data_IF_372652879701
#
_entry.id   IF_372652879701
#
_cell.length_a   1.000
_cell.length_b   1.000
_cell.length_c   1.000
_cell.angle_alpha   90.00
_cell.angle_beta   90.00
_cell.angle_gamma   90.00
#
_symmetry.space_group_name_H-M   'P 1'
#
loop_
_entity.id
_entity.type
_entity.pdbx_description
1 polymer ?
#
# COMPACT_ATOMS: atom_id res chain seq x y z
N UNK A 1 -20.65 -2.83 3.34
CA UNK A 1 -19.28 -3.06 3.98
C UNK A 1 -18.08 -3.94 3.55
N UNK A 2 -18.17 -4.65 2.67
CA UNK A 2 -17.02 -5.71 2.02
C UNK A 2 -16.35 -5.46 0.77
N UNK A 3 -16.24 -3.91 0.97
CA UNK A 3 -15.29 -3.69 -0.07
C UNK A 3 -14.13 -2.56 0.08
N UNK A 4 -13.80 -3.35 1.08
CA UNK A 4 -12.62 -2.74 2.18
C UNK A 4 -11.32 -3.41 1.86
N UNK A 5 -10.43 -3.34 1.21
CA UNK A 5 -9.59 -4.58 1.18
C UNK A 5 -9.01 -5.35 2.41
N UNK A 6 -8.81 -4.79 3.44
CA UNK A 6 -8.26 -4.86 4.72
C UNK A 6 -9.16 -5.56 5.39
N UNK A 7 -10.24 -5.85 5.10
CA UNK A 7 -11.62 -5.57 5.67
C UNK A 7 -12.15 -7.00 4.95
N UNK A 8 -12.71 -6.88 3.93
CA UNK A 8 -12.61 -7.83 2.93
C UNK A 8 -12.64 -9.54 3.33
N UNK A 9 -11.33 -10.04 3.67
CA UNK A 9 -11.39 -11.31 3.89
C UNK A 9 -11.87 -11.58 5.02
N UNK A 10 -12.05 -11.08 6.23
CA UNK A 10 -13.29 -11.24 7.43
C UNK A 10 -14.20 -11.02 6.74
N UNK A 11 -14.91 -10.10 6.56
CA UNK A 11 -16.41 -9.85 6.03
C UNK A 11 -16.55 -10.81 4.80
N UNK A 12 -16.10 -11.24 4.13
CA UNK A 12 -16.25 -12.33 3.16
C UNK A 12 -16.50 -13.82 3.43
N UNK A 13 -15.32 -14.08 4.80
CA UNK A 13 -15.48 -15.26 5.54
C UNK A 13 -16.81 -15.33 6.29
N UNK A 14 -16.90 -14.42 6.47
CA UNK A 14 -18.37 -14.50 7.54
C UNK A 14 -19.60 -14.50 6.38
N UNK A 15 -19.68 -13.74 5.38
CA UNK A 15 -20.29 -14.08 4.30
C UNK A 15 -20.47 -15.34 3.32
N UNK A 16 -19.64 -15.83 3.65
CA UNK A 16 -19.24 -16.97 2.74
C UNK A 16 -20.43 -18.16 2.90
N UNK A 17 -21.32 -17.86 4.23
CA UNK A 17 -21.79 -19.00 4.85
C UNK A 17 -23.42 -18.78 4.22
N UNK A 18 -23.58 -17.72 3.34
CA UNK A 18 -24.56 -17.72 2.34
C UNK A 18 -24.86 -17.60 1.00
N UNK A 19 -25.48 -18.05 0.25
CA UNK A 19 -26.11 -17.75 -0.80
C UNK A 19 -24.86 -16.09 -1.90
N UNK A 20 -23.78 -16.06 -2.45
CA UNK A 20 -23.58 -15.02 -2.75
C UNK A 20 -23.30 -15.72 -4.06
N UNK A 21 -23.50 -14.84 -5.02
CA UNK A 21 -23.41 -14.87 -6.63
C UNK A 21 -21.77 -15.03 -7.21
N UNK A 22 -20.94 -15.63 -7.27
CA UNK A 22 -19.90 -16.25 -7.89
C UNK A 22 -19.30 -14.77 -8.59
N UNK A 23 -19.68 -13.43 -9.01
CA UNK A 23 -19.10 -12.48 -9.20
C UNK A 23 -18.81 -11.89 -7.76
N UNK A 24 -19.69 -11.35 -7.01
CA UNK A 24 -18.89 -11.38 -5.78
C UNK A 24 -17.37 -11.54 -4.90
N UNK A 25 -17.89 -12.85 -5.30
CA UNK A 25 -16.05 -13.56 -4.99
C UNK A 25 -14.95 -13.05 -5.84
N UNK A 26 -15.28 -13.07 -7.32
CA UNK A 26 -14.65 -13.05 -8.08
C UNK A 26 -14.02 -11.23 -8.08
N UNK A 27 -14.49 -10.16 -7.74
CA UNK A 27 -14.89 -8.97 -7.42
C UNK A 27 -13.99 -8.47 -6.37
N UNK A 28 -13.88 -9.18 -5.46
CA UNK A 28 -13.48 -8.70 -4.20
C UNK A 28 -11.50 -9.46 -4.30
N UNK A 29 -11.87 -10.66 -4.85
CA UNK A 29 -10.54 -11.19 -4.75
C UNK A 29 -9.70 -10.22 -6.23
N UNK A 30 -10.44 -9.73 -7.12
CA UNK A 30 -9.30 -8.83 -8.15
C UNK A 30 -9.05 -7.83 -7.48
N UNK A 31 -10.18 -7.08 -6.57
CA UNK A 31 -9.83 -5.80 -5.73
C UNK A 31 -8.54 -6.00 -4.79
N UNK A 32 -8.88 -7.01 -4.27
CA UNK A 32 -7.88 -7.70 -3.46
C UNK A 32 -6.24 -8.08 -3.29
N UNK A 33 -6.20 -8.07 -4.72
CA UNK A 33 -4.93 -8.38 -5.55
C UNK A 33 -4.55 -6.83 -5.66
N UNK A 34 -5.27 -6.30 -6.38
CA UNK A 34 -4.81 -4.63 -6.70
C UNK A 34 -4.50 -3.82 -5.38
N UNK A 35 -5.14 -4.06 -4.57
CA UNK A 35 -5.15 -3.22 -3.02
C UNK A 35 -3.44 -3.82 -2.80
N UNK A 36 -3.10 -4.86 -2.99
CA UNK A 36 -1.85 -5.96 -2.45
C UNK A 36 -0.36 -5.26 -3.34
N UNK A 37 -0.56 -4.96 -4.66
CA UNK A 37 -0.10 -4.84 -5.64
C UNK A 37 0.41 -3.12 -5.30
N UNK A 38 -0.68 -2.31 -4.97
CA UNK A 38 -0.54 -0.93 -4.95
C UNK A 38 0.21 -0.63 -3.24
N UNK A 39 0.24 -2.25 -2.42
CA UNK A 39 0.75 -1.38 -1.27
C UNK A 39 2.13 -2.04 -1.21
N UNK A 40 2.36 -3.27 -2.02
CA UNK A 40 4.06 -3.87 -1.84
C UNK A 40 4.98 -2.64 -3.09
N UNK A 41 3.92 -1.87 -4.16
CA UNK A 41 4.62 -0.97 -5.04
C UNK A 41 5.09 0.11 -3.98
N UNK A 42 4.53 0.50 -3.17
CA UNK A 42 4.06 1.75 -2.37
C UNK A 42 5.33 1.51 -1.60
N UNK A 43 5.24 0.16 -0.44
CA UNK A 43 6.15 0.10 0.12
C UNK A 43 7.94 -0.07 -0.01
N UNK A 44 7.97 -0.77 -1.37
CA UNK A 44 9.54 -0.89 -1.95
C UNK A 44 9.52 0.24 -2.54
N UNK A 45 9.17 1.12 -2.87
CA UNK A 45 9.87 2.71 -3.56
C UNK A 45 9.93 3.31 -1.81
N UNK A 46 9.13 3.32 -0.62
CA UNK A 46 9.93 3.53 0.49
C UNK A 46 11.06 2.49 1.52
N UNK A 47 10.97 1.61 1.30
CA UNK A 47 12.33 0.83 1.28
C UNK A 47 13.66 1.33 0.42
N UNK A 48 13.02 1.54 -1.25
CA UNK A 48 14.70 2.00 -1.91
C UNK A 48 14.92 3.18 -1.36
N UNK A 49 14.33 4.34 -1.17
CA UNK A 49 14.54 5.71 -0.49
C UNK A 49 15.28 5.18 0.65
N UNK A 50 14.61 4.47 2.02
CA UNK A 50 14.82 4.44 3.76
C UNK A 50 16.55 3.78 3.39
N UNK A 51 16.40 2.82 2.80
CA UNK A 51 17.45 1.80 3.15
C UNK A 51 18.92 2.93 2.72
N UNK A 52 18.76 4.00 2.12
CA UNK A 52 19.95 5.15 1.66
C UNK A 52 20.10 5.99 2.81
N UNK A 53 18.75 6.37 3.69
CA UNK A 53 19.11 7.16 4.82
C UNK A 53 19.81 6.74 6.32
N UNK A 54 20.84 7.62 6.15
CA UNK A 54 21.81 7.52 7.77
C UNK A 54 21.36 8.99 8.44
N UNK A 55 21.49 8.48 9.80
CA UNK A 55 21.39 9.53 10.91
C UNK A 55 20.24 9.93 11.19
N UNK A 56 18.88 10.59 10.41
CA UNK A 56 17.65 10.98 11.17
C UNK A 56 16.46 10.06 10.74
N UNK A 57 15.41 9.55 11.60
CA UNK A 57 14.33 8.70 11.25
C UNK A 57 13.39 9.92 10.95
N UNK A 58 13.09 9.00 9.93
CA UNK A 58 12.03 10.20 8.79
C UNK A 58 10.56 10.49 9.34
N UNK A 59 10.28 11.26 9.53
CA UNK A 59 8.93 12.02 9.66
C UNK A 59 7.90 11.28 8.67
N UNK A 60 6.29 10.60 9.15
CA UNK A 60 5.36 10.11 8.28
C UNK A 60 5.11 11.17 7.00
N UNK A 61 5.51 12.50 7.67
CA UNK A 61 5.28 13.38 6.16
C UNK A 61 5.85 13.51 5.00
N UNK A 62 7.16 13.07 5.26
CA UNK A 62 8.11 12.94 4.15
C UNK A 62 8.04 11.55 3.62
N UNK A 63 7.85 10.50 4.66
CA UNK A 63 7.43 8.71 3.91
C UNK A 63 5.87 8.89 3.06
N UNK A 64 5.71 9.84 3.12
CA UNK A 64 4.15 9.95 2.18
C UNK A 64 4.02 10.83 1.29
N UNK A 65 5.18 11.78 1.51
CA UNK A 65 5.73 12.59 0.17
C UNK A 65 6.63 11.28 -0.73
N UNK A 66 7.34 10.72 -0.07
CA UNK A 66 7.92 9.60 -1.25
C UNK A 66 7.44 8.79 -1.65
N UNK A 67 5.80 8.33 -1.58
CA UNK A 67 5.01 7.43 -1.66
C UNK A 67 4.64 8.26 -2.93
N UNK A 68 4.53 9.54 -3.33
CA UNK A 68 4.02 10.33 -4.06
C UNK A 68 4.94 10.86 -5.68
N UNK A 69 5.90 11.17 -4.53
CA UNK A 69 7.21 11.70 -5.75
C UNK A 69 7.62 11.08 -6.80
N UNK A 70 7.76 11.39 -8.31
CA UNK A 70 7.90 10.70 -9.23
C UNK A 70 8.99 10.35 -9.20
N UNK A 71 10.44 11.11 -8.58
CA UNK A 71 11.46 11.34 -9.06
C UNK A 71 12.18 10.70 -7.50
N UNK A 72 13.35 9.84 -7.65
CA UNK A 72 13.63 9.17 -6.43
C UNK A 72 15.02 9.79 -5.94
N UNK A 73 14.28 11.65 -5.16
CA UNK A 73 14.57 12.32 -4.25
C UNK A 73 15.61 12.02 -3.17
N UNK A 74 16.50 11.46 -3.22
CA UNK A 74 17.43 11.11 -2.49
C UNK A 74 17.60 12.22 -1.44
N UNK A 75 17.23 11.90 -0.24
CA UNK A 75 17.80 13.09 0.24
C UNK A 75 19.26 13.82 0.83
N UNK A 76 19.85 13.18 -0.01
CA UNK A 76 21.32 13.50 0.11
C UNK A 76 21.35 14.96 -0.70
N UNK A 77 20.50 15.36 -1.38
CA UNK A 77 20.64 16.78 -2.21
C UNK A 77 20.08 17.49 -1.92
N UNK A 78 19.25 17.05 -0.50
CA UNK A 78 18.35 18.82 0.22
C UNK A 78 19.46 18.95 1.67
N UNK A 79 20.17 18.74 1.94
CA UNK A 79 21.21 19.26 2.79
C UNK A 79 23.11 20.02 2.23
N UNK A 80 22.42 19.68 1.00
CA UNK A 80 23.52 20.95 -0.17
C UNK A 80 23.06 22.41 -0.50
N UNK A 81 21.73 22.73 -0.45
CA UNK A 81 21.11 23.81 0.04
C UNK A 81 20.96 24.67 1.04
#
# INVERSE_FOLDING_TARGET
MSYIPLFTPFVMMNRAAGALPLWEYLATTVLLLLSIYFAVRGAGKVFRIGILMTGKPPRLGEVMRWLTAKEDISPAEREAD
#
